data_IF_356214745666
#
_entry.id   IF_356214745666
#
_cell.length_a   1.000
_cell.length_b   1.000
_cell.length_c   1.000
_cell.angle_alpha   90.00
_cell.angle_beta   90.00
_cell.angle_gamma   90.00
#
_symmetry.space_group_name_H-M   'P 1'
#
loop_
_entity.id
_entity.type
_entity.pdbx_description
1 polymer ?
#
# COMPACT_ATOMS: atom_id res chain seq x y z
N UNK A 1 -38.48 45.81 5.02
CA UNK A 1 -37.94 44.94 4.46
C UNK A 1 -37.59 43.81 5.92
N UNK A 2 -38.23 43.15 6.11
CA UNK A 2 -38.06 41.97 7.72
C UNK A 2 -38.97 40.58 7.35
N UNK A 3 -38.35 39.70 6.35
CA UNK A 3 -38.93 38.41 6.39
C UNK A 3 -38.28 37.69 6.77
N UNK A 4 -37.39 37.46 7.57
CA UNK A 4 -36.35 36.25 7.53
C UNK A 4 -36.27 35.74 9.04
N UNK A 5 -37.92 35.89 9.86
CA UNK A 5 -38.06 35.44 11.30
C UNK A 5 -39.40 34.60 11.27
N UNK A 6 -39.74 34.00 10.50
CA UNK A 6 -40.78 33.55 10.49
C UNK A 6 -40.59 32.30 10.74
N UNK A 7 -41.67 31.33 11.76
CA UNK A 7 -40.70 30.10 12.48
C UNK A 7 -41.25 29.14 10.83
N UNK A 8 -40.64 28.16 10.96
CA UNK A 8 -40.47 27.25 9.79
C UNK A 8 -41.92 26.25 9.90
N UNK A 9 -42.83 25.98 8.87
CA UNK A 9 -43.46 25.09 9.14
C UNK A 9 -43.49 23.82 9.53
N UNK A 10 -44.38 22.75 9.88
CA UNK A 10 -44.33 21.58 10.16
C UNK A 10 -43.26 21.02 9.18
N UNK A 11 -43.98 21.25 7.91
CA UNK A 11 -43.69 20.37 6.84
C UNK A 11 -42.33 20.90 6.21
N UNK A 12 -41.77 21.65 6.36
CA UNK A 12 -40.33 22.08 6.28
C UNK A 12 -39.37 21.29 7.43
N UNK A 13 -40.16 21.24 8.34
CA UNK A 13 -39.26 21.29 9.57
C UNK A 13 -39.17 19.52 9.52
N UNK A 14 -39.77 18.73 8.63
CA UNK A 14 -40.03 17.19 8.92
C UNK A 14 -39.38 17.19 7.16
N UNK A 15 -39.17 18.16 6.62
CA UNK A 15 -38.47 18.11 5.14
C UNK A 15 -36.53 18.13 5.66
N UNK A 16 -36.52 19.00 6.54
CA UNK A 16 -35.47 19.41 6.80
C UNK A 16 -34.38 18.33 7.45
N UNK A 17 -35.17 17.33 8.62
CA UNK A 17 -34.74 16.68 9.59
C UNK A 17 -34.90 15.53 8.30
N UNK A 18 -35.45 14.98 7.18
CA UNK A 18 -35.23 14.16 6.49
C UNK A 18 -33.88 14.18 5.95
N UNK A 19 -33.65 15.08 5.41
CA UNK A 19 -33.10 15.49 4.38
C UNK A 19 -31.41 15.19 4.89
N UNK A 20 -31.67 15.85 6.65
CA UNK A 20 -30.42 15.87 7.63
C UNK A 20 -29.87 14.54 8.06
N UNK A 21 -30.68 13.35 8.23
CA UNK A 21 -30.60 12.09 8.44
C UNK A 21 -30.11 11.46 7.08
N UNK A 22 -30.66 11.74 6.07
CA UNK A 22 -30.18 11.20 4.16
C UNK A 22 -28.86 11.31 4.32
N UNK A 23 -28.34 12.44 4.69
CA UNK A 23 -26.95 13.09 4.64
C UNK A 23 -26.35 12.18 5.66
N UNK A 24 -26.44 12.18 7.05
CA UNK A 24 -26.02 11.79 8.08
C UNK A 24 -25.67 10.09 6.94
N UNK A 25 -27.00 9.37 6.84
CA UNK A 25 -26.35 8.22 6.61
C UNK A 25 -25.28 8.23 5.34
N UNK A 26 -25.81 9.19 4.47
CA UNK A 26 -24.68 8.94 3.19
C UNK A 26 -23.09 9.35 3.85
N UNK A 27 -22.91 10.11 4.63
CA UNK A 27 -21.38 10.29 5.32
C UNK A 27 -20.98 8.67 5.70
N UNK A 28 -21.87 8.55 6.48
CA UNK A 28 -21.92 7.43 7.50
C UNK A 28 -21.44 5.66 6.35
N UNK A 29 -22.54 5.51 5.45
CA UNK A 29 -21.77 5.05 4.10
C UNK A 29 -20.39 5.47 3.36
N UNK A 30 -19.97 6.88 3.05
CA UNK A 30 -18.85 6.71 2.59
C UNK A 30 -17.49 6.74 3.51
N UNK A 31 -17.88 7.00 4.78
CA UNK A 31 -17.07 6.69 5.82
C UNK A 31 -16.33 5.26 6.39
N UNK A 32 -17.63 4.34 6.24
CA UNK A 32 -17.69 3.17 6.13
C UNK A 32 -16.63 2.18 4.84
N UNK A 33 -17.19 2.58 3.61
CA UNK A 33 -16.58 2.10 2.33
C UNK A 33 -15.00 3.04 2.27
N UNK A 34 -14.45 3.81 3.02
CA UNK A 34 -13.23 4.89 3.21
C UNK A 34 -12.50 3.64 4.02
N UNK A 35 -12.94 3.33 5.49
CA UNK A 35 -12.40 2.58 6.05
C UNK A 35 -12.17 0.96 5.47
N UNK A 36 -13.20 0.86 5.07
CA UNK A 36 -13.03 -0.61 4.39
C UNK A 36 -11.89 -0.89 3.72
N UNK A 37 -11.69 0.41 2.18
CA UNK A 37 -11.05 0.12 1.57
C UNK A 37 -9.57 0.36 2.11
N UNK A 38 -9.15 1.09 3.02
CA UNK A 38 -7.54 1.90 3.28
C UNK A 38 -7.67 0.68 5.17
N UNK A 39 -8.38 0.50 5.72
CA UNK A 39 -7.95 -0.63 6.91
C UNK A 39 -7.78 -1.74 6.64
N UNK A 40 -9.06 -2.52 5.77
CA UNK A 40 -9.56 -3.71 5.87
C UNK A 40 -8.45 -4.18 4.33
N UNK A 41 -8.24 -3.66 3.19
CA UNK A 41 -8.00 -4.39 2.17
C UNK A 41 -6.71 -4.78 2.21
N UNK A 42 -6.00 -5.72 3.03
CA UNK A 42 -4.52 -6.41 3.42
C UNK A 42 -4.64 -7.26 2.70
N UNK A 43 -3.75 -7.74 1.80
CA UNK A 43 -3.17 -9.27 1.29
C UNK A 43 -1.57 -8.97 0.89
N UNK A 44 -1.06 -10.26 1.65
CA UNK A 44 -0.19 -10.62 1.10
C UNK A 44 0.16 -11.18 -0.48
N UNK A 45 0.90 -10.68 -1.33
CA UNK A 45 1.15 -11.30 -2.85
C UNK A 45 1.36 -13.13 -2.92
N UNK A 46 0.58 -13.54 -3.14
CA UNK A 46 0.86 -15.29 -3.81
C UNK A 46 2.32 -15.06 -4.03
N UNK A 47 2.86 -16.56 -3.64
CA UNK A 47 3.90 -16.33 -4.00
C UNK A 47 3.76 -17.80 -4.67
N UNK A 48 4.78 -18.35 -6.01
CA UNK A 48 4.33 -19.23 -6.91
C UNK A 48 4.56 -20.90 -6.59
N UNK A 49 6.04 -20.62 -5.77
CA UNK A 49 6.33 -21.88 -5.21
C UNK A 49 6.78 -21.75 -3.50
N UNK A 50 6.74 -22.71 -2.80
CA UNK A 50 7.97 -22.50 -1.78
C UNK A 50 9.24 -22.08 -1.31
N UNK A 51 9.57 -22.28 -2.59
CA UNK A 51 11.25 -21.18 -2.59
C UNK A 51 10.69 -20.24 -2.90
N UNK A 52 9.91 -19.53 -3.65
CA UNK A 52 9.76 -18.17 -3.70
C UNK A 52 8.87 -17.41 -2.30
N UNK A 53 8.12 -18.41 -1.51
CA UNK A 53 7.88 -17.86 -0.63
C UNK A 53 9.16 -17.34 0.16
N UNK A 54 9.81 -18.64 0.34
CA UNK A 54 11.32 -18.40 1.54
C UNK A 54 11.77 -16.83 0.86
N UNK A 55 12.30 -16.58 -0.59
CA UNK A 55 12.98 -15.59 -1.21
C UNK A 55 12.26 -14.24 -1.37
N UNK A 56 10.85 -14.56 -0.78
CA UNK A 56 10.52 -12.89 -1.11
C UNK A 56 8.91 -13.03 -0.50
N UNK A 57 8.60 -13.99 0.12
CA UNK A 57 7.40 -13.92 1.34
C UNK A 57 7.44 -12.97 2.03
N UNK A 58 6.04 -12.53 2.75
CA UNK A 58 6.19 -11.24 3.91
C UNK A 58 6.06 -11.94 5.36
N UNK A 59 6.85 -11.07 5.96
CA UNK A 59 7.16 -11.04 7.26
C UNK A 59 6.50 -10.25 8.03
N UNK A 60 5.32 -9.24 7.34
CA UNK A 60 4.89 -8.60 8.02
C UNK A 60 5.07 -7.30 8.98
N UNK A 61 6.57 -6.85 8.25
CA UNK A 61 7.14 -5.44 8.60
C UNK A 61 7.12 -5.04 7.58
N UNK A 62 6.35 -4.61 6.47
CA UNK A 62 6.13 -4.19 5.31
C UNK A 62 4.96 -2.97 5.66
N UNK A 63 4.35 -3.63 6.70
CA UNK A 63 3.07 -2.57 7.52
C UNK A 63 3.81 -1.35 8.33
N UNK A 64 4.40 -1.40 9.19
CA UNK A 64 5.49 -0.78 9.67
C UNK A 64 6.76 0.20 8.86
N UNK A 65 7.29 -0.29 8.34
CA UNK A 65 8.26 -0.06 7.63
C UNK A 65 8.59 0.08 6.31
N UNK A 66 7.65 -0.84 5.32
CA UNK A 66 7.95 -0.75 3.60
C UNK A 66 7.40 0.16 3.54
N UNK A 67 8.43 0.54 2.07
CA UNK A 67 8.82 1.38 1.03
C UNK A 67 7.14 1.40 0.08
N UNK A 68 6.89 2.39 -0.66
CA UNK A 68 5.78 1.99 -1.52
C UNK A 68 6.79 1.24 -3.16
N UNK A 69 6.43 0.04 -3.08
CA UNK A 69 6.83 -0.30 -4.61
C UNK A 69 7.28 0.25 -5.26
N UNK A 70 6.13 1.46 -5.80
CA UNK A 70 6.74 2.25 -7.43
C UNK A 70 8.02 3.45 -6.57
N UNK A 71 8.03 3.69 -5.77
CA UNK A 71 9.44 4.62 -5.09
C UNK A 71 10.33 3.51 -4.83
N UNK A 72 10.22 2.35 -4.64
CA UNK A 72 11.73 1.46 -4.74
C UNK A 72 11.98 1.06 -6.18
N UNK A 73 11.22 0.91 -6.53
CA UNK A 73 11.49 0.52 -8.40
C UNK A 73 12.01 1.80 -8.93
N UNK A 74 11.65 2.84 -8.90
CA UNK A 74 12.10 4.97 -9.55
C UNK A 74 13.20 4.67 -8.66
N UNK A 75 13.91 4.35 -7.77
CA UNK A 75 15.12 4.92 -6.56
C UNK A 75 16.48 4.78 -7.17
N UNK A 76 16.51 3.75 -8.57
CA UNK A 76 17.81 3.70 -9.31
C UNK A 76 18.01 3.80 -10.16
N UNK A 77 16.69 4.67 -10.74
CA UNK A 77 16.87 5.35 -12.11
C UNK A 77 16.99 6.86 -11.35
N UNK A 78 16.96 7.47 -10.13
CA UNK A 78 17.03 8.56 -9.77
C UNK A 78 18.24 8.97 -9.47
N UNK A 79 18.56 7.63 -8.88
CA UNK A 79 20.06 7.82 -8.38
C UNK A 79 21.01 7.12 -9.24
N UNK A 80 20.92 6.82 -10.42
CA UNK A 80 21.88 6.58 -11.63
C UNK A 80 22.92 7.11 -11.19
N UNK A 81 23.72 8.48 -11.00
CA UNK A 81 24.37 9.10 -11.49
C UNK A 81 25.23 8.51 -10.03
N UNK A 82 24.76 7.36 -8.52
CA UNK A 82 25.47 7.31 -7.89
C UNK A 82 25.56 5.46 -7.98
N UNK A 83 24.62 4.56 -8.57
CA UNK A 83 24.15 3.23 -8.60
C UNK A 83 24.63 2.92 -9.97
N UNK A 84 25.09 3.39 -11.02
CA UNK A 84 25.14 3.42 -12.01
C UNK A 84 24.34 2.39 -12.96
N UNK A 85 24.47 2.04 -14.21
CA UNK A 85 24.01 0.49 -14.59
C UNK A 85 23.57 -0.06 -13.85
N UNK A 86 24.25 -0.60 -12.61
CA UNK A 86 23.74 -1.95 -11.73
C UNK A 86 22.79 -1.95 -11.22
N UNK A 87 22.49 -0.53 -10.66
CA UNK A 87 21.19 0.02 -10.01
C UNK A 87 21.41 -0.90 -8.36
N UNK A 88 20.38 -1.90 -8.49
CA UNK A 88 20.43 -2.39 -6.70
C UNK A 88 21.60 -3.00 -6.45
N UNK A 89 22.12 -3.93 -7.73
CA UNK A 89 22.95 -4.55 -7.89
C UNK A 89 24.36 -4.43 -7.25
N UNK A 90 24.65 -2.98 -7.12
CA UNK A 90 25.70 -2.36 -6.72
C UNK A 90 25.80 -2.98 -5.23
N UNK A 91 24.82 -2.85 -4.49
CA UNK A 91 25.14 -3.32 -3.25
C UNK A 91 25.02 -4.50 -2.75
N UNK A 92 24.67 -5.60 -3.70
CA UNK A 92 24.95 -7.08 -3.45
C UNK A 92 23.89 -7.86 -3.95
N UNK A 93 22.66 -6.96 -3.83
CA UNK A 93 21.72 -7.24 -4.09
C UNK A 93 21.41 -8.14 -5.45
N UNK A 94 20.84 -9.46 -5.31
CA UNK A 94 20.66 -10.25 -6.86
C UNK A 94 19.11 -10.12 -7.19
N UNK A 95 19.03 -10.36 -8.16
CA UNK A 95 17.85 -10.09 -8.87
C UNK A 95 17.57 -11.45 -10.09
N UNK A 96 16.97 -12.36 -10.03
CA UNK A 96 16.66 -13.53 -10.72
C UNK A 96 15.84 -12.96 -11.93
N UNK A 97 16.33 -13.69 -12.80
CA UNK A 97 15.81 -13.40 -14.17
C UNK A 97 14.02 -13.75 -14.26
N UNK A 98 13.57 -12.35 -14.55
CA UNK A 98 11.44 -12.58 -14.28
C UNK A 98 10.73 -12.40 -13.28
N UNK A 99 11.65 -11.82 -12.11
CA UNK A 99 11.91 -11.57 -10.51
C UNK A 99 11.53 -10.01 -10.85
N UNK A 100 10.47 -9.22 -10.02
CA UNK A 100 10.23 -7.67 -9.90
C UNK A 100 10.99 -7.26 -8.82
N UNK A 101 11.71 -7.93 -7.99
CA UNK A 101 12.38 -7.16 -6.67
C UNK A 101 13.71 -8.10 -6.67
N UNK A 102 14.67 -7.72 -5.96
CA UNK A 102 15.75 -8.63 -5.50
C UNK A 102 15.93 -9.54 -4.16
N UNK A 103 16.51 -10.78 -4.55
CA UNK A 103 15.91 -12.36 -3.43
C UNK A 103 16.23 -10.88 -1.75
N UNK A 104 15.39 -11.73 -1.21
CA UNK A 104 15.05 -11.35 -0.12
C UNK A 104 14.30 -9.62 0.52
N UNK A 105 13.72 -9.60 -1.06
CA UNK A 105 12.45 -8.65 -0.68
C UNK A 105 11.31 -9.40 -0.73
N UNK A 106 10.29 -8.76 0.33
CA UNK A 106 8.99 -9.42 0.17
C UNK A 106 8.24 -8.03 -0.32
N UNK A 107 6.93 -7.97 -1.13
CA UNK A 107 5.68 -7.32 -1.06
C UNK A 107 4.27 -7.55 -0.40
N UNK A 108 4.18 -6.68 -0.06
CA UNK A 108 2.28 -6.80 0.50
C UNK A 108 1.38 -5.31 0.51
N UNK A 109 0.34 -5.65 0.42
CA UNK A 109 -0.89 -4.56 0.06
C UNK A 109 -1.18 -3.88 1.36
N UNK A 110 -0.75 -2.92 1.76
CA UNK A 110 -1.31 -1.98 3.29
C UNK A 110 -1.94 -1.11 3.14
N UNK A 111 -3.20 -1.13 3.13
CA UNK A 111 -3.76 0.35 3.09
C UNK A 111 -4.43 0.42 1.43
N UNK A 112 -4.32 -0.33 0.38
CA UNK A 112 -4.26 -0.42 -0.70
C UNK A 112 -3.24 0.18 -1.84
N UNK A 113 -2.14 0.47 -0.73
CA UNK A 113 -0.84 0.62 -1.56
C UNK A 113 0.19 -0.45 -1.11
N UNK A 114 0.81 -0.96 -2.53
CA UNK A 114 1.73 -1.77 -2.39
C UNK A 114 2.85 -1.35 -1.78
N UNK A 115 3.58 -2.30 -0.86
CA UNK A 115 4.55 -2.14 -0.16
C UNK A 115 6.02 -2.64 -0.14
N UNK A 116 6.73 -2.76 0.28
CA UNK A 116 8.03 -3.69 -0.25
C UNK A 116 9.19 -3.15 1.09
N UNK A 117 9.34 -4.61 1.45
CA UNK A 117 10.53 -4.38 2.29
C UNK A 117 11.07 -5.62 2.35
N UNK A 118 12.53 -5.68 3.03
CA UNK A 118 13.47 -7.02 3.13
C UNK A 118 12.68 -7.93 4.01
N UNK A 119 13.05 -9.09 3.88
CA UNK A 119 12.64 -10.71 4.95
C UNK A 119 13.90 -11.46 5.78
N UNK A 120 13.71 -12.32 5.95
CA UNK A 120 15.00 -12.79 6.45
C UNK A 120 16.02 -13.63 5.43
N UNK A 121 15.48 -13.87 4.38
CA UNK A 121 16.26 -14.29 3.30
C UNK A 121 17.36 -13.22 2.74
N UNK A 122 16.72 -11.83 2.83
CA UNK A 122 18.09 -10.76 2.47
C UNK A 122 19.37 -11.26 3.48
N UNK A 123 19.50 -12.08 4.57
CA UNK A 123 20.77 -12.16 5.12
C UNK A 123 20.81 -13.58 5.08
N UNK A 124 19.99 -14.52 5.16
CA UNK A 124 20.57 -16.61 4.77
C UNK A 124 20.68 -16.34 3.50
N UNK A 125 20.54 -15.65 2.11
CA UNK A 125 20.85 -15.99 0.83
C UNK A 125 22.24 -15.50 0.29
N UNK A 126 22.91 -15.97 0.07
CA UNK A 126 24.32 -15.92 -0.34
C UNK A 126 24.39 -16.31 -1.79
N UNK A 127 25.13 -15.33 -2.36
CA UNK A 127 25.40 -15.67 -3.50
C UNK A 127 27.22 -15.78 -3.71
N UNK A 128 28.15 -16.79 -4.48
CA UNK A 128 29.03 -16.71 -4.70
C UNK A 128 29.61 -16.74 -6.27
N UNK A 129 30.56 -16.37 -6.79
CA UNK A 129 30.87 -16.18 -8.37
C UNK A 129 31.54 -17.45 -8.30
N UNK A 130 31.54 -18.70 -9.39
CA UNK A 130 32.29 -19.02 -9.85
C UNK A 130 33.45 -18.23 -10.70
N UNK A 131 34.62 -19.06 -10.41
CA UNK A 131 35.62 -18.16 -10.87
C UNK A 131 35.90 -18.25 -12.64
#
# INVERSE_FOLDING_TARGET
>A
MSRENDPLTPVEMAVRRRRFWVRLVVLAVLAWLAYWALAVNQYVVAQKSEQDHFLHGSIGAETASGLPYWVFKALPQIYRDKLGDQGWGRFGLITRDGDDLPLGFSRRVVSGVERVWFNCSLCHVGSYRLP
#
